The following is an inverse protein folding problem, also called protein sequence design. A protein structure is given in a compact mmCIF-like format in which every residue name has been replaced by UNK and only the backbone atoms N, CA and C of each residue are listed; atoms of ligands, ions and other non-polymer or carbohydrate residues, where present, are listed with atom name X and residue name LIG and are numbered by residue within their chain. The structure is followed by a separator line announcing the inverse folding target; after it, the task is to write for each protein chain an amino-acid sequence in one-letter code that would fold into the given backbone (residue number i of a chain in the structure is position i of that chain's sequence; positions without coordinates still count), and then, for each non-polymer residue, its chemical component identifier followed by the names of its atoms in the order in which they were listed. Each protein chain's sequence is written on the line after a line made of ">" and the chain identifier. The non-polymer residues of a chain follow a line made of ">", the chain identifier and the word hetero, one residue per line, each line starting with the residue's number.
data_IF_198747528885
#
_entry.id   IF_198747528885
#
_cell.length_a   1.000
_cell.length_b   1.000
_cell.length_c   1.000
_cell.angle_alpha   90.00
_cell.angle_beta   90.00
_cell.angle_gamma   90.00
#
_symmetry.space_group_name_H-M   'P 1'
#
loop_
_entity.id
_entity.type
_entity.pdbx_description
1 polymer ?
#
# COMPACT_ATOMS: atom_id res chain seq x y z
N UNK A 1 -2.48 -10.41 29.36
CA UNK A 1 -3.13 -11.60 28.33
C UNK A 1 -3.85 -10.76 27.30
N UNK A 2 -3.59 -9.76 26.27
CA UNK A 2 -4.85 -9.05 25.62
C UNK A 2 -5.12 -9.75 24.23
N UNK A 3 -6.19 -10.19 24.32
CA UNK A 3 -7.38 -10.74 23.51
C UNK A 3 -7.21 -10.03 22.13
N UNK A 4 -6.74 -10.02 21.18
CA UNK A 4 -6.24 -9.78 20.29
C UNK A 4 -7.42 -10.17 19.41
N UNK A 5 -8.69 -9.57 19.47
CA UNK A 5 -10.01 -9.89 18.34
C UNK A 5 -9.45 -10.35 17.10
N UNK A 6 -9.90 -12.08 16.71
CA UNK A 6 -9.38 -12.21 15.56
C UNK A 6 -10.54 -11.64 14.40
N UNK A 7 -10.13 -10.37 13.90
CA UNK A 7 -10.75 -9.88 12.60
C UNK A 7 -10.35 -10.54 11.72
N UNK A 8 -11.36 -11.03 10.71
CA UNK A 8 -11.11 -11.86 9.71
C UNK A 8 -9.86 -11.22 8.80
N UNK A 9 -9.61 -12.01 7.98
CA UNK A 9 -7.98 -11.60 6.85
C UNK A 9 -8.51 -10.44 6.16
N UNK A 10 -9.77 -10.56 5.47
CA UNK A 10 -10.77 -9.69 4.61
C UNK A 10 -10.50 -7.94 5.37
N UNK A 11 -10.93 -8.17 6.96
CA UNK A 11 -11.22 -7.02 7.78
C UNK A 11 -9.83 -6.22 7.72
N UNK A 12 -8.51 -7.33 7.92
CA UNK A 12 -7.34 -6.90 8.36
C UNK A 12 -6.72 -6.27 6.84
N UNK A 13 -7.17 -6.73 5.94
CA UNK A 13 -6.83 -6.31 4.62
C UNK A 13 -7.06 -5.09 3.92
N UNK A 14 -8.31 -4.35 4.86
CA UNK A 14 -9.39 -3.28 4.79
C UNK A 14 -8.89 -2.41 5.45
N UNK A 15 -8.22 -2.76 6.66
CA UNK A 15 -7.73 -1.64 7.70
C UNK A 15 -6.29 -1.13 6.93
N UNK A 16 -5.38 -2.06 6.53
CA UNK A 16 -4.66 -1.80 5.99
C UNK A 16 -4.40 -0.96 4.94
N UNK A 17 -5.20 -1.41 4.12
CA UNK A 17 -5.24 0.25 2.95
C UNK A 17 -5.67 1.38 3.74
N UNK A 18 -7.28 1.15 4.30
CA UNK A 18 -7.00 2.47 5.24
C UNK A 18 -6.01 3.21 5.49
N UNK A 19 -5.43 2.64 6.47
CA UNK A 19 -4.26 3.07 6.83
C UNK A 19 -2.92 3.41 6.33
N UNK A 20 -3.01 2.91 4.81
CA UNK A 20 -2.18 4.10 3.91
C UNK A 20 -3.02 5.37 3.55
N UNK A 21 -4.20 5.54 3.08
CA UNK A 21 -5.10 6.26 2.91
C UNK A 21 -5.12 7.20 4.09
N UNK A 22 -4.91 7.08 5.04
CA UNK A 22 -4.67 7.56 6.51
C UNK A 22 -3.29 8.72 6.36
N UNK A 23 -2.52 7.52 6.10
CA UNK A 23 -1.12 8.28 5.91
C UNK A 23 -0.47 9.70 5.34
N UNK A 24 -1.40 9.71 3.72
CA UNK A 24 -2.14 11.14 3.15
C UNK A 24 -2.64 11.89 4.02
N UNK A 25 -3.40 11.68 4.79
CA UNK A 25 -4.28 12.54 5.62
C UNK A 25 -3.42 13.41 6.65
N UNK A 26 -3.19 12.42 7.05
CA UNK A 26 -1.67 13.19 8.31
C UNK A 26 -0.79 14.10 7.89
N UNK A 27 0.00 13.76 6.23
CA UNK A 27 0.57 14.39 5.85
C UNK A 27 0.07 15.84 5.29
N UNK A 28 -1.33 15.99 4.74
CA UNK A 28 -2.27 17.28 4.16
C UNK A 28 -2.26 17.78 5.50
N UNK A 29 -2.47 17.41 7.08
CA UNK A 29 -2.77 18.08 8.11
C UNK A 29 -1.79 18.83 8.67
N UNK A 30 0.10 18.24 8.40
CA UNK A 30 0.94 18.81 8.88
C UNK A 30 1.19 19.87 7.72
N UNK A 31 0.73 19.76 6.56
CA UNK A 31 1.23 21.01 5.98
C UNK A 31 2.18 20.04 4.95
N UNK A 32 2.66 19.09 4.65
CA UNK A 32 3.44 18.24 3.79
C UNK A 32 2.86 17.85 2.28
N UNK A 33 3.36 18.16 1.24
CA UNK A 33 3.61 17.39 0.18
C UNK A 33 3.26 16.02 0.81
N UNK A 34 2.47 15.00 0.01
CA UNK A 34 1.62 13.46 0.45
C UNK A 34 2.90 12.71 -0.35
N UNK A 35 3.58 11.83 -0.21
CA UNK A 35 4.37 10.75 -0.35
C UNK A 35 4.52 9.38 0.11
N UNK A 36 4.37 8.48 0.03
CA UNK A 36 4.49 7.28 -0.32
C UNK A 36 6.31 6.68 -0.44
N UNK A 37 6.36 5.56 0.81
CA UNK A 37 7.73 4.56 0.09
C UNK A 37 7.34 3.51 -0.73
N UNK A 38 7.88 3.12 -1.52
CA UNK A 38 7.91 2.25 -2.31
C UNK A 38 9.14 0.82 -2.55
N UNK A 39 8.93 -0.68 -2.16
CA UNK A 39 9.97 -1.19 -2.65
C UNK A 39 10.85 -1.34 -4.08
N UNK A 40 12.23 -0.54 -4.29
CA UNK A 40 12.29 -0.35 -5.64
C UNK A 40 12.45 -2.45 -5.91
N UNK A 41 12.01 -2.07 -7.49
CA UNK A 41 11.76 -3.44 -8.12
C UNK A 41 13.36 -3.86 -9.13
N UNK A 42 14.44 -3.24 -8.66
CA UNK A 42 15.61 -3.02 -9.70
C UNK A 42 16.31 -4.78 -8.95
N UNK A 43 17.22 -5.24 -9.96
CA UNK A 43 17.62 -6.39 -9.98
C UNK A 43 18.67 -6.47 -8.47
N UNK A 44 19.33 -5.36 -7.85
CA UNK A 44 19.98 -4.97 -6.82
C UNK A 44 19.22 -5.36 -5.70
N UNK A 45 17.55 -5.38 -5.86
CA UNK A 45 16.81 -4.95 -4.51
C UNK A 45 16.43 -6.98 -4.42
N UNK A 46 16.80 -7.40 -5.01
CA UNK A 46 16.24 -9.25 -4.63
C UNK A 46 17.56 -9.88 -3.63
N UNK A 47 17.08 -10.11 -3.01
CA UNK A 47 17.63 -10.65 -1.71
C UNK A 47 17.08 -12.19 -1.05
N UNK A 48 17.99 -13.17 -1.10
CA UNK A 48 17.45 -14.48 -0.40
C UNK A 48 17.23 -14.46 0.84
N UNK A 49 16.01 -14.84 1.33
CA UNK A 49 15.59 -14.85 2.39
C UNK A 49 15.63 -16.11 2.98
N UNK A 50 16.99 -16.28 3.63
CA UNK A 50 17.35 -18.07 4.35
C UNK A 50 15.99 -18.34 5.35
N UNK A 51 15.34 -17.86 5.87
CA UNK A 51 14.25 -18.60 6.41
C UNK A 51 13.24 -18.47 5.92
N UNK A 52 12.79 -17.94 5.13
CA UNK A 52 11.47 -18.49 3.82
C UNK A 52 11.86 -19.33 2.72
N UNK A 53 13.54 -19.88 2.68
CA UNK A 53 14.26 -20.56 1.30
C UNK A 53 13.53 -19.54 0.05
N UNK A 54 13.23 -18.27 -0.13
CA UNK A 54 12.53 -17.80 -1.38
C UNK A 54 13.47 -16.01 -1.38
N UNK A 55 13.15 -15.90 -2.91
CA UNK A 55 14.02 -14.63 -3.01
C UNK A 55 12.72 -13.18 -2.93
N UNK A 56 12.91 -12.37 -2.52
CA UNK A 56 12.12 -11.01 -1.96
C UNK A 56 12.95 -9.67 -2.33
N UNK A 57 12.41 -9.30 -2.16
CA UNK A 57 12.45 -7.27 -2.37
C UNK A 57 13.13 -7.34 -0.68
N UNK A 58 14.63 -6.46 -1.17
CA UNK A 58 15.54 -6.10 0.58
C UNK A 58 14.84 -4.58 0.27
N UNK A 59 15.66 -4.07 1.46
CA UNK A 59 14.87 -2.99 1.99
C UNK A 59 15.24 -1.63 1.17
N UNK A 60 15.66 -1.56 -0.02
CA UNK A 60 15.43 -0.21 -1.03
C UNK A 60 14.20 -0.22 -1.50
N UNK A 61 13.81 0.93 -0.95
CA UNK A 61 13.00 2.09 -1.23
C UNK A 61 13.44 2.89 -1.91
N UNK A 62 11.87 3.68 -2.54
CA UNK A 62 12.04 5.04 -3.50
C UNK A 62 10.22 5.63 -3.17
N UNK A 63 10.54 6.74 -2.92
CA UNK A 63 9.94 7.76 -2.85
C UNK A 63 9.08 8.80 -3.98
N UNK A 64 7.66 8.22 -3.76
CA UNK A 64 7.10 8.83 -4.79
C UNK A 64 6.04 9.88 -3.75
N UNK A 65 6.63 10.91 -4.40
CA UNK A 65 5.62 12.47 -3.82
C UNK A 65 5.19 12.72 -4.80
N UNK A 66 3.99 14.14 -4.88
CA UNK A 66 3.06 14.64 -5.26
C UNK A 66 3.49 15.83 -5.58
N UNK A 67 4.79 16.39 -5.86
CA UNK A 67 5.78 17.60 -5.72
C UNK A 67 5.82 17.96 -7.10
N UNK A 68 5.01 17.10 -8.17
CA UNK A 68 4.83 17.14 -9.51
C UNK A 68 3.59 16.82 -10.29
N UNK A 69 3.64 17.23 -10.93
CA UNK A 69 2.22 16.47 -12.08
C UNK A 69 2.32 15.25 -12.34
N UNK A 70 2.87 14.55 -12.62
CA UNK A 70 3.30 13.18 -12.77
C UNK A 70 3.72 12.33 -11.61
N UNK A 71 4.21 12.72 -10.62
CA UNK A 71 3.64 12.75 -9.02
C UNK A 71 2.37 12.10 -8.45
N UNK A 72 1.79 13.44 -8.61
CA UNK A 72 0.59 13.45 -8.13
C UNK A 72 -0.45 12.72 -8.79
N UNK A 73 -0.43 12.37 -10.28
CA UNK A 73 -0.99 11.12 -10.70
C UNK A 73 -1.45 9.81 -10.35
N UNK A 74 0.28 9.91 -10.17
CA UNK A 74 0.74 8.42 -9.63
C UNK A 74 0.38 8.01 -8.26
N UNK A 75 0.02 9.01 -7.59
CA UNK A 75 -0.41 9.15 -6.01
C UNK A 75 -2.13 8.85 -5.99
N UNK A 76 -2.62 9.96 -7.18
CA UNK A 76 -3.98 9.75 -7.23
C UNK A 76 -4.35 8.14 -7.76
N UNK A 77 -3.55 7.55 -8.74
CA UNK A 77 -3.81 6.14 -9.28
C UNK A 77 -4.10 5.44 -8.10
N UNK A 78 -2.95 5.57 -6.95
CA UNK A 78 -2.71 4.14 -5.96
C UNK A 78 -3.78 4.29 -5.08
N UNK A 79 -4.31 6.02 -3.95
CA UNK A 79 -5.53 5.89 -3.93
C UNK A 79 -6.73 5.62 -4.40
N UNK A 80 -6.83 5.31 -5.87
CA UNK A 80 -8.09 4.97 -6.40
C UNK A 80 -8.01 3.62 -6.44
N UNK A 81 -6.91 2.88 -6.51
CA UNK A 81 -6.51 1.57 -6.08
C UNK A 81 -6.69 0.93 -4.83
N UNK A 82 -6.70 1.57 -4.06
CA UNK A 82 -7.30 1.65 -2.14
C UNK A 82 -8.65 1.28 -2.14
N UNK A 83 -9.36 2.70 -2.41
CA UNK A 83 -10.49 2.46 -2.62
C UNK A 83 -11.54 1.51 -3.45
N UNK A 84 -10.70 1.26 -4.49
CA UNK A 84 -11.74 0.19 -5.38
C UNK A 84 -11.55 -1.53 -4.73
N UNK A 85 -10.32 -1.77 -3.90
CA UNK A 85 -9.91 -2.73 -3.47
C UNK A 85 -10.57 -2.82 -1.65
N UNK A 86 -11.04 -1.69 -1.21
CA UNK A 86 -11.20 -1.64 -0.03
C UNK A 86 -13.33 -1.77 -0.68
N UNK A 87 -13.88 -1.79 -1.58
CA UNK A 87 -15.15 -1.81 -1.89
C UNK A 87 -15.11 -3.06 -2.13
N UNK A 88 -13.98 -3.96 -2.71
CA UNK A 88 -14.02 -5.16 -3.37
C UNK A 88 -14.53 -5.88 -1.71
N UNK A 89 -13.54 -5.86 -0.76
CA UNK A 89 -13.72 -6.54 0.43
C UNK A 89 -14.94 -6.50 1.32
N UNK A 90 -15.25 -5.09 1.02
CA UNK A 90 -16.69 -4.57 2.03
C UNK A 90 -17.62 -5.48 0.83
N UNK A 91 -17.64 -5.84 -0.35
CA UNK A 91 -18.81 -6.43 -1.01
C UNK A 91 -18.63 -7.67 -0.67
N UNK A 92 -17.15 -8.14 -0.32
CA UNK A 92 -17.46 -9.85 -0.26
C UNK A 92 -17.32 -10.57 -1.60
N UNK A 93 -16.13 -9.64 -2.83
CA UNK A 93 -16.47 -9.39 -4.06
C UNK A 93 -14.69 -9.52 -4.51
N UNK A 94 -14.49 -10.70 -5.46
CA UNK A 94 -13.35 -10.60 -6.15
C UNK A 94 -13.70 -9.63 -7.48
N UNK A 95 -12.43 -9.49 -8.22
CA UNK A 95 -11.84 -8.44 -9.03
C UNK A 95 -9.92 -9.17 -9.64
N UNK A 96 -10.32 -8.66 -10.84
CA UNK A 96 -9.20 -9.20 -12.29
C UNK A 96 -9.10 -7.65 -12.26
N UNK A 97 -7.56 -8.04 -12.74
CA UNK A 97 -6.64 -6.26 -12.65
C UNK A 97 -7.52 -5.50 -14.02
N UNK A 98 -8.48 -6.28 -14.90
CA UNK A 98 -8.75 -5.73 -15.83
C UNK A 98 -10.15 -4.95 -15.08
N UNK A 99 -10.48 -4.72 -14.12
CA UNK A 99 -11.82 -4.63 -13.31
C UNK A 99 -11.37 -3.12 -13.11
N UNK A 100 -9.95 -3.17 -12.35
CA UNK A 100 -9.47 -1.83 -11.95
C UNK A 100 -9.16 -0.67 -12.71
#
# INVERSE_FOLDING_TARGET
>A
MSETTDASPEARAREQLIDLAAQFYDQFAGGDVPSMEVPTRTKSNIEYDEEKSVWVYGDRTSTRSANSVRGAQKLLKAVYTIDFLSRQLEEGRSSTLREL
#
